data_IF_251527039785
#
_entry.id   IF_251527039785
#
_cell.length_a   1.000
_cell.length_b   1.000
_cell.length_c   1.000
_cell.angle_alpha   90.00
_cell.angle_beta   90.00
_cell.angle_gamma   90.00
#
_symmetry.space_group_name_H-M   'P 1'
#
loop_
_entity.id
_entity.type
_entity.pdbx_description
1 polymer ?
#
# COMPACT_ATOMS: atom_id res chain seq x y z
N UNK A 1 16.70 -16.76 62.06
CA UNK A 1 15.62 -17.25 62.05
C UNK A 1 15.32 -17.15 60.56
N UNK A 2 15.02 -18.73 59.91
CA UNK A 2 14.31 -19.38 58.96
C UNK A 2 12.55 -20.12 59.26
N UNK A 3 11.74 -19.96 58.22
CA UNK A 3 10.96 -20.52 57.91
C UNK A 3 10.40 -20.64 56.75
N UNK A 4 10.39 -21.53 56.15
CA UNK A 4 9.78 -22.01 54.78
C UNK A 4 8.39 -22.49 54.94
N UNK A 5 7.78 -23.07 53.24
CA UNK A 5 6.91 -23.59 53.11
C UNK A 5 6.14 -22.75 52.13
N UNK A 6 5.06 -23.73 51.12
CA UNK A 6 5.26 -25.46 50.79
C UNK A 6 4.23 -25.15 49.21
N UNK A 7 4.87 -25.79 48.13
CA UNK A 7 4.12 -26.45 47.07
C UNK A 7 2.45 -27.06 47.90
N UNK A 8 1.85 -27.07 46.52
CA UNK A 8 0.08 -27.94 46.58
C UNK A 8 -0.17 -28.28 45.38
N UNK A 9 0.02 -29.67 44.69
CA UNK A 9 -0.31 -29.80 43.61
C UNK A 9 -1.83 -30.51 43.64
N UNK A 10 -2.73 -30.40 42.82
CA UNK A 10 -3.82 -32.07 43.15
C UNK A 10 -4.25 -32.00 41.84
N UNK A 11 -4.25 -33.90 42.21
CA UNK A 11 -4.97 -34.58 41.02
C UNK A 11 -6.28 -34.92 41.08
N UNK A 12 -6.56 -34.96 39.81
CA UNK A 12 -8.06 -36.07 39.54
C UNK A 12 -8.03 -37.10 38.54
N UNK A 13 -8.19 -37.87 39.20
CA UNK A 13 -9.01 -39.33 38.55
C UNK A 13 -9.97 -39.91 38.69
N UNK A 14 -10.90 -39.97 37.88
CA UNK A 14 -12.09 -40.60 38.02
C UNK A 14 -11.91 -42.05 36.66
N UNK A 15 -13.02 -43.04 37.52
CA UNK A 15 -13.38 -44.11 37.05
C UNK A 15 -14.70 -44.07 37.11
N UNK A 16 -15.04 -44.94 35.55
CA UNK A 16 -16.49 -45.58 36.06
C UNK A 16 -16.62 -46.75 35.10
N UNK A 17 -16.61 -47.78 34.87
CA UNK A 17 -17.31 -48.54 34.53
C UNK A 17 -18.50 -49.34 34.19
N UNK A 18 -19.16 -49.92 33.18
CA UNK A 18 -20.40 -50.66 33.40
C UNK A 18 -20.87 -51.09 31.73
N UNK A 19 -20.89 -51.94 31.60
CA UNK A 19 -21.58 -53.41 31.48
C UNK A 19 -22.80 -53.31 30.34
N UNK A 20 -22.30 -54.13 29.31
CA UNK A 20 -23.43 -55.19 28.74
C UNK A 20 -24.79 -54.94 28.48
N UNK A 21 -25.60 -55.21 27.35
CA UNK A 21 -26.59 -55.98 26.95
C UNK A 21 -27.02 -56.05 25.71
N UNK A 22 -26.98 -57.19 24.89
CA UNK A 22 -27.33 -57.34 24.09
C UNK A 22 -28.51 -57.70 23.56
N UNK A 23 -29.29 -57.52 22.30
CA UNK A 23 -30.41 -58.38 21.67
C UNK A 23 -30.59 -58.39 20.34
N UNK A 24 -30.68 -59.22 19.53
CA UNK A 24 -31.28 -59.25 18.03
C UNK A 24 -32.41 -58.32 17.90
N UNK A 25 -32.97 -58.06 16.77
CA UNK A 25 -34.08 -58.51 16.01
C UNK A 25 -33.35 -58.14 14.31
N UNK A 26 -33.49 -59.15 13.24
CA UNK A 26 -33.70 -58.88 11.92
C UNK A 26 -34.94 -57.71 11.84
N UNK A 27 -34.95 -57.25 10.49
CA UNK A 27 -35.49 -57.40 9.28
C UNK A 27 -35.17 -56.62 7.77
N UNK A 28 -35.22 -57.69 7.05
CA UNK A 28 -35.22 -57.26 5.87
C UNK A 28 -35.75 -56.30 4.82
N UNK A 29 -35.46 -55.53 4.76
CA UNK A 29 -36.46 -54.15 3.76
C UNK A 29 -35.25 -53.78 2.58
N UNK A 30 -34.83 -53.61 1.65
CA UNK A 30 -34.67 -53.50 -0.02
C UNK A 30 -34.76 -52.00 -0.13
N UNK A 31 -34.03 -50.93 0.21
CA UNK A 31 -34.09 -49.82 -0.43
C UNK A 31 -32.46 -49.63 -1.20
N UNK A 32 -32.67 -49.28 -2.45
CA UNK A 32 -31.70 -49.12 -3.30
C UNK A 32 -31.81 -46.87 -3.33
N UNK A 33 -30.56 -46.74 -2.54
CA UNK A 33 -30.07 -45.52 -2.20
C UNK A 33 -28.64 -45.31 -3.69
N UNK A 34 -28.55 -44.78 -4.48
CA UNK A 34 -27.71 -44.32 -5.82
C UNK A 34 -26.74 -43.47 -4.45
N UNK A 35 -25.73 -44.13 -4.67
CA UNK A 35 -24.27 -43.43 -3.93
C UNK A 35 -23.84 -42.87 -5.22
N UNK A 36 -24.25 -41.46 -5.69
CA UNK A 36 -23.62 -40.71 -6.49
C UNK A 36 -23.93 -39.26 -5.97
N UNK A 37 -22.96 -38.73 -5.14
CA UNK A 37 -22.81 -37.68 -4.88
C UNK A 37 -22.22 -36.94 -3.45
N UNK A 38 -20.91 -37.46 -3.13
CA UNK A 38 -20.20 -37.16 -2.07
C UNK A 38 -18.63 -36.98 -2.50
N UNK A 39 -17.78 -36.88 -3.71
CA UNK A 39 -16.52 -36.84 -3.96
C UNK A 39 -16.47 -35.24 -3.92
N UNK A 40 -16.50 -34.71 -2.80
CA UNK A 40 -16.42 -33.18 -3.00
C UNK A 40 -16.22 -32.61 -1.52
N UNK A 41 -14.96 -33.01 -1.02
CA UNK A 41 -14.78 -32.34 0.51
C UNK A 41 -13.44 -32.80 1.01
N UNK A 42 -13.37 -33.92 0.80
CA UNK A 42 -11.64 -34.45 1.36
C UNK A 42 -10.83 -33.66 0.53
N UNK A 43 -10.22 -32.69 0.98
CA UNK A 43 -9.24 -32.45 0.65
C UNK A 43 -7.89 -33.45 1.37
N UNK A 44 -7.10 -33.68 0.14
CA UNK A 44 -6.21 -34.99 0.02
C UNK A 44 -5.26 -34.67 1.09
N UNK A 45 -5.22 -35.68 2.11
CA UNK A 45 -3.93 -35.15 3.57
C UNK A 45 -2.71 -34.88 2.80
N UNK A 46 -2.32 -35.77 1.36
CA UNK A 46 -0.98 -35.38 0.51
C UNK A 46 -1.21 -33.45 0.48
N UNK A 47 -2.11 -32.69 0.10
CA UNK A 47 -1.89 -31.39 -0.08
C UNK A 47 -2.26 -30.56 1.13
N UNK A 48 -2.55 -31.01 2.35
CA UNK A 48 -2.39 -30.60 3.94
C UNK A 48 -0.36 -30.77 4.16
N UNK A 49 -0.47 -31.99 3.40
CA UNK A 49 0.69 -31.90 4.46
C UNK A 49 2.23 -31.15 3.25
N UNK A 50 1.79 -30.74 2.47
CA UNK A 50 2.74 -29.75 1.15
C UNK A 50 2.62 -28.66 2.10
N UNK A 51 1.33 -28.38 1.94
CA UNK A 51 0.82 -26.44 3.09
C UNK A 51 1.56 -26.77 3.99
N UNK A 52 2.05 -27.42 5.02
CA UNK A 52 2.36 -27.35 6.56
C UNK A 52 3.56 -26.90 6.47
N UNK A 53 4.54 -28.09 5.23
CA UNK A 53 5.94 -27.97 4.93
C UNK A 53 6.44 -27.02 4.22
N UNK A 54 5.80 -25.80 3.38
CA UNK A 54 5.50 -24.70 3.19
C UNK A 54 5.90 -23.44 4.03
N UNK A 55 4.57 -23.52 4.97
CA UNK A 55 4.51 -23.04 6.19
C UNK A 55 5.77 -23.18 7.26
N UNK A 56 6.39 -24.49 7.43
CA UNK A 56 7.25 -24.48 8.24
C UNK A 56 8.88 -23.87 7.27
N UNK A 57 9.27 -24.22 6.06
CA UNK A 57 10.15 -23.94 5.60
C UNK A 57 10.40 -21.92 5.89
N UNK A 58 8.82 -21.30 5.59
CA UNK A 58 8.64 -20.42 5.53
C UNK A 58 8.88 -19.20 7.03
N UNK A 59 8.51 -19.28 7.83
CA UNK A 59 8.76 -19.52 9.23
C UNK A 59 10.31 -19.52 9.35
N UNK A 60 10.82 -20.67 9.23
CA UNK A 60 12.64 -20.43 9.32
C UNK A 60 13.17 -19.40 8.17
N UNK A 61 12.52 -19.15 7.31
CA UNK A 61 12.81 -17.59 6.06
C UNK A 61 12.69 -16.65 7.07
N UNK A 62 11.67 -16.52 7.85
CA UNK A 62 11.03 -15.55 8.31
C UNK A 62 11.91 -14.95 9.80
N UNK A 63 12.39 -15.73 10.35
CA UNK A 63 13.31 -16.22 11.66
C UNK A 63 14.64 -15.98 10.81
N UNK A 64 14.94 -16.16 9.81
CA UNK A 64 16.53 -15.73 9.11
C UNK A 64 16.32 -14.73 8.89
N UNK A 65 14.85 -13.88 8.51
CA UNK A 65 14.71 -12.57 8.05
C UNK A 65 15.00 -11.61 9.54
N UNK A 66 13.98 -12.01 10.20
CA UNK A 66 14.23 -11.50 11.70
C UNK A 66 15.81 -11.54 12.38
N UNK A 67 16.58 -12.64 12.14
CA UNK A 67 17.81 -12.32 12.84
C UNK A 67 18.49 -11.64 11.68
N UNK A 68 18.13 -11.57 10.26
CA UNK A 68 18.78 -10.62 9.61
C UNK A 68 18.86 -9.25 9.49
N UNK A 69 17.44 -8.92 10.04
CA UNK A 69 17.37 -7.65 10.30
C UNK A 69 17.89 -7.61 12.00
N UNK A 70 18.02 -8.01 13.34
CA UNK A 70 18.44 -7.79 14.39
C UNK A 70 19.56 -8.14 14.17
N UNK A 71 20.31 -8.39 12.87
CA UNK A 71 22.11 -8.21 12.65
C UNK A 71 22.26 -6.76 12.01
N UNK A 72 20.98 -6.52 11.09
CA UNK A 72 21.43 -5.00 10.99
C UNK A 72 21.40 -4.18 11.51
N UNK A 73 19.87 -3.90 12.84
CA UNK A 73 20.31 -3.50 13.87
C UNK A 73 21.43 -3.46 15.05
N UNK A 74 22.71 -4.71 14.80
CA UNK A 74 23.45 -4.79 15.32
C UNK A 74 24.88 -4.52 14.73
N UNK A 75 24.44 -4.06 13.56
CA UNK A 75 25.80 -3.62 12.28
C UNK A 75 26.39 -2.11 12.81
N UNK A 76 27.67 -2.59 13.08
CA UNK A 76 28.56 -1.36 13.93
C UNK A 76 28.70 -0.25 12.63
N UNK A 77 28.25 -0.21 11.89
CA UNK A 77 28.24 0.93 10.58
C UNK A 77 26.90 1.51 11.08
N UNK A 78 25.80 0.91 11.24
CA UNK A 78 24.41 1.79 12.21
C UNK A 78 24.54 2.60 13.41
N UNK A 79 25.53 1.53 13.91
CA UNK A 79 26.01 2.24 15.23
C UNK A 79 27.09 3.83 14.95
N UNK A 80 28.10 3.36 14.09
CA UNK A 80 28.99 3.99 13.76
C UNK A 80 27.68 5.69 13.35
N UNK A 81 26.57 4.97 12.33
CA UNK A 81 25.78 6.25 11.75
C UNK A 81 25.29 6.92 12.74
N UNK A 82 24.58 6.30 13.92
CA UNK A 82 23.85 6.51 15.21
C UNK A 82 24.90 7.42 15.98
N UNK A 83 26.03 7.18 16.66
CA UNK A 83 27.07 8.09 17.41
C UNK A 83 27.49 9.28 16.48
N UNK A 84 27.81 9.78 14.93
CA UNK A 84 27.98 10.58 14.13
C UNK A 84 26.89 11.11 13.85
N UNK A 85 25.73 10.78 14.08
CA UNK A 85 23.97 11.59 14.28
C UNK A 85 23.69 12.09 15.59
N UNK A 86 24.23 11.38 16.28
CA UNK A 86 24.40 11.98 17.49
C UNK A 86 25.10 13.03 18.16
N UNK A 87 26.50 13.09 17.64
CA UNK A 87 27.50 14.42 17.54
C UNK A 87 26.69 15.19 17.13
N UNK A 88 26.67 15.11 15.78
CA UNK A 88 25.69 16.30 14.83
C UNK A 88 24.60 17.41 15.71
N UNK A 89 23.76 16.14 16.29
CA UNK A 89 22.54 16.88 17.39
C UNK A 89 23.40 17.63 18.19
N UNK A 90 24.15 17.03 19.06
CA UNK A 90 24.78 17.93 19.97
C UNK A 90 25.37 18.96 19.68
N UNK A 91 26.30 18.95 18.54
CA UNK A 91 26.79 20.07 17.76
C UNK A 91 25.72 20.77 17.18
N UNK A 92 24.91 20.92 16.79
CA UNK A 92 23.09 21.64 16.78
C UNK A 92 22.71 22.03 17.89
N UNK A 93 22.67 21.25 19.17
CA UNK A 93 22.22 21.85 20.35
C UNK A 93 23.36 23.09 21.09
N UNK A 94 24.59 22.85 20.52
CA UNK A 94 25.47 23.31 21.51
C UNK A 94 25.92 24.71 20.95
N UNK A 95 25.62 25.17 19.64
CA UNK A 95 25.12 25.91 18.64
C UNK A 95 24.07 26.76 18.88
N UNK A 96 23.49 27.76 20.02
CA UNK A 96 22.71 28.35 20.35
C UNK A 96 22.17 29.52 19.47
N UNK A 97 21.11 29.60 19.22
CA UNK A 97 20.02 30.62 19.17
C UNK A 97 20.41 31.93 18.11
N UNK A 98 19.26 32.26 17.60
CA UNK A 98 18.55 33.02 17.52
C UNK A 98 17.16 33.40 17.19
N UNK A 99 16.44 33.70 18.24
CA UNK A 99 14.97 33.78 18.69
C UNK A 99 15.05 35.39 17.90
N UNK A 100 14.42 35.75 17.15
CA UNK A 100 13.30 36.83 17.34
C UNK A 100 12.48 36.71 15.92
N UNK A 101 10.84 37.26 15.70
CA UNK A 101 9.89 37.39 14.92
C UNK A 101 9.49 36.09 14.49
N UNK A 102 8.29 35.52 15.36
CA UNK A 102 7.08 34.68 14.74
C UNK A 102 6.14 35.43 14.48
N UNK A 103 6.09 35.91 13.09
CA UNK A 103 4.81 36.88 12.69
C UNK A 103 3.36 35.71 12.06
N UNK A 104 2.48 35.79 12.15
CA UNK A 104 1.80 35.04 11.75
C UNK A 104 1.62 35.13 10.20
N UNK A 105 1.72 33.55 9.44
CA UNK A 105 1.81 33.36 8.26
C UNK A 105 0.18 33.57 7.95
N UNK A 106 0.22 34.94 6.80
CA UNK A 106 -0.96 34.99 6.66
C UNK A 106 -0.98 35.13 5.01
N UNK A 107 -1.98 34.29 4.64
CA UNK A 107 -1.77 33.54 3.08
C UNK A 107 -1.78 34.81 2.42
N UNK A 108 -0.58 34.78 1.52
CA UNK A 108 -0.49 35.73 0.28
C UNK A 108 -1.04 35.61 -0.93
N UNK A 109 -2.44 35.58 -1.29
CA UNK A 109 -2.27 35.49 -2.79
C UNK A 109 -1.91 36.44 -3.47
N UNK A 110 -1.45 35.84 -5.12
CA UNK A 110 -1.00 36.22 -5.77
C UNK A 110 -1.27 37.81 -6.42
N UNK A 111 -1.24 39.35 -5.61
CA UNK A 111 -1.37 40.22 -6.98
C UNK A 111 -0.92 40.24 -8.03
N UNK A 112 -2.26 40.98 -8.90
CA UNK A 112 -1.68 41.09 -10.21
C UNK A 112 -1.39 42.80 -10.31
N UNK A 113 0.22 42.75 -11.18
CA UNK A 113 0.21 43.80 -11.67
C UNK A 113 0.21 43.92 -13.25
N UNK A 114 -0.46 45.03 -13.88
CA UNK A 114 0.20 45.21 -14.97
C UNK A 114 -0.82 45.11 -16.04
N UNK A 115 -1.98 46.58 -16.42
CA UNK A 115 -2.12 47.07 -17.64
C UNK A 115 -3.54 47.38 -17.34
N UNK A 116 -3.05 48.85 -16.84
CA UNK A 116 -3.89 50.22 -17.37
C UNK A 116 -3.96 50.68 -19.06
N UNK A 117 -4.69 50.45 -19.86
CA UNK A 117 -4.97 50.52 -21.16
C UNK A 117 -6.41 50.81 -21.73
N UNK A 118 -6.48 52.43 -21.93
CA UNK A 118 -8.12 53.02 -22.26
C UNK A 118 -8.33 52.28 -23.53
N UNK A 119 -9.88 52.64 -23.64
CA UNK A 119 -10.62 52.24 -24.61
C UNK A 119 -10.82 52.65 -25.89
N UNK A 120 -11.78 52.50 -26.84
CA UNK A 120 -12.88 52.15 -26.66
C UNK A 120 -13.90 51.06 -27.85
N UNK A 121 -15.00 51.42 -27.78
CA UNK A 121 -16.40 51.12 -28.45
C UNK A 121 -16.73 50.02 -29.69
N UNK A 122 -18.16 49.22 -29.28
CA UNK A 122 -18.74 48.33 -30.34
C UNK A 122 -19.24 47.17 -29.09
N UNK A 123 -20.45 47.29 -29.09
CA UNK A 123 -21.67 47.54 -29.93
C UNK A 123 -21.95 46.15 -29.92
N UNK A 124 -23.27 45.83 -29.55
CA UNK A 124 -24.35 44.73 -29.79
C UNK A 124 -24.91 43.58 -29.65
N UNK A 125 -26.34 43.72 -28.47
CA UNK A 125 -27.15 42.85 -29.21
C UNK A 125 -26.98 41.42 -27.89
N UNK A 126 -27.59 41.54 -26.76
CA UNK A 126 -29.34 40.76 -26.25
C UNK A 126 -29.14 39.41 -26.75
N UNK A 127 -29.59 38.71 -25.63
CA UNK A 127 -30.58 37.52 -25.75
C UNK A 127 -30.29 36.10 -24.51
N UNK A 128 -30.99 36.45 -23.22
CA UNK A 128 -32.19 36.03 -22.89
C UNK A 128 -32.42 34.59 -23.19
N UNK A 129 -32.59 33.97 -21.69
CA UNK A 129 -33.34 32.71 -21.37
C UNK A 129 -33.08 31.63 -21.61
N UNK A 130 -32.78 30.28 -20.88
CA UNK A 130 -33.35 30.01 -19.91
C UNK A 130 -33.09 28.93 -19.05
N UNK A 131 -33.19 28.82 -17.89
CA UNK A 131 -33.13 27.42 -16.93
C UNK A 131 -34.53 26.81 -16.48
N UNK A 132 -35.40 25.88 -15.96
CA UNK A 132 -34.48 24.41 -15.87
C UNK A 132 -36.02 23.41 -16.53
N UNK A 133 -35.94 21.88 -15.85
CA UNK A 133 -36.44 21.42 -14.45
C UNK A 133 -34.98 20.31 -13.75
N UNK A 134 -35.67 20.22 -12.79
CA UNK A 134 -35.20 19.17 -11.87
C UNK A 134 -35.59 17.84 -12.47
N UNK A 135 -35.55 16.96 -12.14
CA UNK A 135 -36.59 15.59 -11.64
C UNK A 135 -35.77 14.50 -10.57
N UNK A 136 -35.99 14.32 -9.41
CA UNK A 136 -35.95 13.25 -8.20
C UNK A 136 -36.36 12.15 -9.28
N UNK A 137 -35.21 10.85 -8.90
CA UNK A 137 -35.79 9.85 -8.06
C UNK A 137 -35.12 8.69 -7.94
N UNK A 138 -34.90 8.57 -6.44
CA UNK A 138 -33.77 7.32 -5.78
C UNK A 138 -34.18 6.08 -6.43
N UNK A 139 -32.70 5.29 -6.39
CA UNK A 139 -33.21 3.66 -6.11
C UNK A 139 -32.04 3.02 -5.71
N UNK A 140 -32.13 2.94 -4.50
CA UNK A 140 -30.54 2.08 -3.97
C UNK A 140 -30.62 0.76 -4.64
N UNK A 141 -29.42 0.49 -5.55
CA UNK A 141 -29.11 -0.89 -5.36
C UNK A 141 -27.57 -0.88 -6.03
N UNK A 142 -27.38 -1.40 -4.55
CA UNK A 142 -25.93 -1.95 -4.28
C UNK A 142 -25.23 -2.43 -5.74
N UNK A 143 -24.85 -1.63 -6.41
CA UNK A 143 -23.70 -1.62 -7.59
C UNK A 143 -22.55 -2.13 -7.30
N UNK A 144 -22.58 -3.99 -8.21
CA UNK A 144 -21.30 -3.99 -7.68
C UNK A 144 -19.93 -3.85 -8.44
N UNK A 145 -19.32 -3.19 -7.77
CA UNK A 145 -18.21 -2.32 -8.60
C UNK A 145 -17.30 -3.06 -9.33
N UNK A 146 -17.09 -3.66 -10.39
CA UNK A 146 -16.52 -4.67 -11.41
C UNK A 146 -15.27 -3.67 -11.77
N UNK A 147 -14.31 -3.61 -11.31
CA UNK A 147 -12.89 -3.49 -11.80
C UNK A 147 -13.16 -3.80 -13.14
N UNK A 148 -12.68 -3.13 -14.10
CA UNK A 148 -13.21 -3.40 -15.83
C UNK A 148 -11.71 -4.51 -16.01
N UNK A 149 -12.45 -5.50 -16.13
CA UNK A 149 -12.53 -6.94 -16.24
C UNK A 149 -10.94 -7.09 -18.02
N UNK A 150 -11.41 -5.56 -18.50
CA UNK A 150 -10.40 -5.86 -19.84
C UNK A 150 -8.84 -5.44 -19.56
N UNK A 151 -8.28 -5.77 -18.93
CA UNK A 151 -7.12 -6.42 -18.35
C UNK A 151 -6.70 -8.02 -18.48
N UNK A 152 -7.42 -8.59 -19.80
CA UNK A 152 -6.81 -9.74 -20.24
C UNK A 152 -5.25 -9.73 -19.63
N UNK A 153 -4.50 -10.43 -19.34
CA UNK A 153 -3.04 -10.60 -18.91
C UNK A 153 -2.75 -11.05 -20.20
N UNK A 154 -1.74 -10.22 -21.75
CA UNK A 154 -1.03 -10.28 -22.02
C UNK A 154 0.35 -10.91 -21.38
N UNK A 155 0.97 -11.52 -20.74
CA UNK A 155 2.53 -11.35 -20.11
C UNK A 155 2.79 -10.64 -20.95
N UNK A 156 3.23 -9.42 -20.72
CA UNK A 156 3.82 -8.76 -21.24
C UNK A 156 5.27 -8.76 -21.31
N UNK A 157 5.58 -9.02 -22.71
CA UNK A 157 7.23 -9.55 -23.29
C UNK A 157 7.63 -7.96 -23.28
N UNK A 158 8.61 -7.78 -22.65
CA UNK A 158 9.21 -6.22 -23.02
C UNK A 158 8.80 -5.32 -22.78
N UNK A 159 8.66 -4.04 -21.29
CA UNK A 159 8.64 -3.02 -21.39
C UNK A 159 9.20 -2.11 -21.89
N UNK A 160 9.75 -2.76 -23.23
CA UNK A 160 10.67 -1.39 -24.20
C UNK A 160 9.83 -0.94 -25.26
N UNK A 161 8.68 -0.66 -24.89
CA UNK A 161 8.05 0.94 -25.81
C UNK A 161 6.80 1.39 -25.09
N UNK A 162 7.67 2.29 -24.80
CA UNK A 162 6.75 3.32 -23.86
C UNK A 162 5.29 4.02 -24.62
N UNK A 163 4.25 2.86 -24.40
CA UNK A 163 2.85 4.11 -24.92
C UNK A 163 2.94 4.33 -23.51
N UNK A 164 3.07 6.10 -23.73
CA UNK A 164 2.57 6.70 -22.60
C UNK A 164 0.77 6.39 -22.36
N UNK A 165 0.60 5.67 -21.84
CA UNK A 165 -0.66 5.46 -21.59
C UNK A 165 -1.26 6.79 -20.75
N UNK A 166 -2.07 7.46 -21.24
CA UNK A 166 -2.62 8.57 -20.67
C UNK A 166 -4.02 7.62 -19.95
N UNK A 167 -4.21 7.89 -18.49
CA UNK A 167 -5.41 6.69 -18.25
C UNK A 167 -6.38 7.95 -17.91
N UNK A 168 -7.66 8.22 -18.63
CA UNK A 168 -8.75 8.75 -18.58
C UNK A 168 -9.23 8.78 -16.78
N UNK A 169 -9.16 7.68 -16.18
CA UNK A 169 -9.81 7.33 -15.06
C UNK A 169 -8.57 6.97 -13.75
N UNK A 170 -9.33 7.27 -12.48
CA UNK A 170 -8.33 6.50 -11.42
C UNK A 170 -8.89 5.50 -11.38
N UNK A 171 -9.50 4.64 -11.85
CA UNK A 171 -10.04 3.01 -11.71
C UNK A 171 -8.73 2.57 -11.76
N UNK A 172 -8.01 2.71 -12.92
CA UNK A 172 -6.95 2.39 -13.89
C UNK A 172 -5.82 2.38 -12.47
N UNK A 173 -5.53 0.79 -12.28
CA UNK A 173 -4.48 0.11 -11.07
C UNK A 173 -3.26 0.65 -11.77
N UNK A 174 -2.17 1.73 -11.25
CA UNK A 174 -0.98 1.80 -11.04
C UNK A 174 -0.17 0.58 -11.65
N UNK A 175 0.65 0.07 -12.64
CA UNK A 175 1.34 -0.56 -13.04
C UNK A 175 2.98 -0.64 -12.98
N UNK A 176 3.41 1.14 -12.61
CA UNK A 176 5.25 1.00 -11.38
C UNK A 176 4.59 1.96 -10.89
N UNK A 177 5.96 2.36 -10.20
CA UNK A 177 5.87 3.52 -9.17
C UNK A 177 5.90 4.71 -9.36
N UNK A 178 6.14 5.28 -10.71
CA UNK A 178 5.78 6.18 -11.41
C UNK A 178 4.10 6.62 -11.46
N UNK A 179 3.41 5.83 -12.05
CA UNK A 179 2.17 5.59 -11.89
C UNK A 179 1.52 5.61 -10.58
N UNK A 180 2.15 5.17 -9.54
CA UNK A 180 1.58 4.93 -8.75
C UNK A 180 1.77 6.53 -7.56
N UNK A 181 2.42 6.97 -8.08
CA UNK A 181 3.03 8.76 -7.58
C UNK A 181 2.18 9.31 -8.78
N UNK A 182 1.90 8.92 -9.57
CA UNK A 182 1.08 10.17 -10.53
C UNK A 182 -0.61 9.82 -9.88
N UNK A 183 -0.80 9.04 -9.44
CA UNK A 183 -2.01 8.35 -9.08
C UNK A 183 -2.80 9.41 -7.66
N UNK A 184 -2.13 9.13 -7.05
CA UNK A 184 -1.44 9.50 -5.72
C UNK A 184 -2.02 11.31 -5.61
N UNK A 185 -0.83 12.26 -7.01
CA UNK A 185 -1.64 13.18 -7.30
C UNK A 185 -2.79 13.84 -7.47
N UNK A 186 -2.99 12.69 -8.41
CA UNK A 186 -4.94 12.86 -9.21
C UNK A 186 -5.54 12.89 -8.23
N UNK A 187 -5.60 11.58 -7.42
CA UNK A 187 -6.35 11.38 -5.72
C UNK A 187 -6.42 12.91 -5.24
N UNK A 188 -4.89 13.33 -4.58
CA UNK A 188 -5.83 14.55 -3.99
C UNK A 188 -6.86 15.75 -4.69
N UNK A 189 -6.10 15.82 -6.40
CA UNK A 189 -7.18 17.33 -6.94
C UNK A 189 -7.37 18.34 -6.12
N UNK A 190 -8.43 18.83 -6.72
CA UNK A 190 -8.21 20.09 -5.94
C UNK A 190 -8.55 20.45 -4.87
N UNK A 191 -9.65 19.91 -4.55
CA UNK A 191 -10.27 19.37 -3.02
C UNK A 191 -9.29 18.08 -2.11
N UNK A 192 -7.97 18.97 -1.89
CA UNK A 192 -7.42 17.56 -1.15
C UNK A 192 -7.77 17.41 0.51
N UNK A 193 -8.68 18.10 1.06
CA UNK A 193 -8.75 17.73 2.39
C UNK A 193 -9.87 16.93 2.80
N UNK A 194 -11.16 17.51 1.46
CA UNK A 194 -12.25 16.15 1.64
C UNK A 194 -11.58 14.87 0.45
N UNK A 195 -10.78 14.65 -0.39
CA UNK A 195 -10.38 13.44 -1.15
C UNK A 195 -9.82 12.63 -0.28
N UNK A 196 -9.05 13.32 0.49
CA UNK A 196 -8.21 12.21 1.28
C UNK A 196 -8.67 11.99 2.54
N UNK A 197 -9.46 13.22 2.91
CA UNK A 197 -10.53 12.46 4.48
C UNK A 197 -11.42 11.60 3.95
N UNK A 198 -12.12 11.25 2.43
CA UNK A 198 -12.97 10.41 2.26
C UNK A 198 -12.08 9.10 2.02
N UNK A 199 -10.58 9.38 1.57
CA UNK A 199 -9.84 8.18 1.44
C UNK A 199 -9.71 7.20 2.31
N UNK A 200 -9.09 8.33 3.70
CA UNK A 200 -8.68 7.55 4.55
C UNK A 200 -9.78 7.13 5.21
N UNK A 201 -10.86 7.82 5.33
CA UNK A 201 -12.34 6.87 6.20
C UNK A 201 -12.72 5.48 5.36
N UNK A 202 -12.74 5.48 4.12
CA UNK A 202 -12.54 4.35 3.00
C UNK A 202 -11.54 2.97 3.31
N UNK A 203 -10.79 3.70 3.91
CA UNK A 203 -8.99 2.48 4.09
C UNK A 203 -9.75 2.33 5.58
N UNK A 204 -9.98 2.93 6.51
CA UNK A 204 -10.30 2.52 7.78
C UNK A 204 -11.11 1.23 7.81
N UNK A 205 -12.63 1.67 6.88
CA UNK A 205 -13.73 0.76 6.77
C UNK A 205 -12.99 -0.35 6.16
N UNK A 206 -12.97 -0.16 4.79
CA UNK A 206 -11.92 -1.52 4.73
C UNK A 206 -11.30 -2.54 5.61
N UNK A 207 -10.46 -1.92 6.33
CA UNK A 207 -9.99 -2.68 7.72
C UNK A 207 -10.71 -3.15 8.43
N UNK A 208 -11.78 -2.22 9.10
CA UNK A 208 -12.15 -3.08 10.39
C UNK A 208 -13.48 -4.08 10.13
N UNK A 209 -14.17 -3.73 8.39
CA UNK A 209 -15.05 -4.54 7.67
C UNK A 209 -14.20 -5.18 6.86
N UNK A 210 -13.70 -6.20 6.64
CA UNK A 210 -12.79 -6.91 5.69
C UNK A 210 -12.97 -7.97 5.46
N UNK A 211 -13.67 -8.87 6.70
CA UNK A 211 -14.28 -10.32 6.74
C UNK A 211 -15.34 -10.30 5.75
N UNK A 212 -16.11 -9.45 5.65
CA UNK A 212 -17.84 -9.27 5.09
C UNK A 212 -17.52 -9.06 3.61
N UNK A 213 -16.21 -8.69 3.06
CA UNK A 213 -16.09 -7.82 1.88
C UNK A 213 -15.46 -8.61 0.71
N UNK A 214 -16.35 -10.10 0.22
CA UNK A 214 -15.49 -10.76 -0.90
C UNK A 214 -15.26 -10.57 -2.20
N UNK A 215 -16.14 -9.19 -2.48
CA UNK A 215 -15.53 -8.71 -4.10
C UNK A 215 -14.53 -7.51 -3.80
N UNK A 216 -13.91 -6.86 -2.93
CA UNK A 216 -13.13 -6.30 -2.19
C UNK A 216 -11.91 -6.82 -2.32
N UNK A 217 -11.93 -7.89 -1.66
CA UNK A 217 -10.94 -8.61 -1.95
C UNK A 217 -10.73 -9.26 -3.11
N UNK A 218 -11.46 -10.00 -3.74
CA UNK A 218 -10.83 -10.01 -5.23
C UNK A 218 -10.32 -8.82 -5.84
N UNK A 219 -10.94 -7.97 -5.80
CA UNK A 219 -10.11 -7.07 -6.51
C UNK A 219 -8.86 -6.31 -5.90
N UNK A 220 -8.70 -6.37 -4.67
CA UNK A 220 -7.23 -6.29 -3.85
C UNK A 220 -6.18 -6.99 -4.30
N UNK A 221 -6.36 -7.95 -4.53
CA UNK A 221 -5.72 -9.30 -4.97
C UNK A 221 -5.23 -9.45 -6.40
N UNK A 222 -6.63 -8.81 -7.28
CA UNK A 222 -6.34 -7.98 -8.65
C UNK A 222 -5.00 -6.87 -8.47
N UNK A 223 -5.53 -6.15 -7.61
CA UNK A 223 -4.11 -4.89 -7.44
C UNK A 223 -2.84 -5.47 -7.33
N UNK A 224 -2.50 -6.17 -6.30
CA UNK A 224 -1.85 -6.32 -5.29
C UNK A 224 -0.69 -7.38 -6.64
N UNK A 225 -1.79 -8.26 -7.55
CA UNK A 225 -0.55 -8.47 -8.65
C UNK A 225 -0.01 -7.56 -9.41
N UNK A 226 -0.62 -6.04 -9.21
CA UNK A 226 0.42 -5.46 -10.43
C UNK A 226 1.26 -5.04 -9.52
N UNK A 227 1.21 -4.93 -8.59
CA UNK A 227 2.57 -4.68 -7.42
C UNK A 227 3.53 -5.87 -7.51
N UNK A 228 3.29 -7.61 -7.69
CA UNK A 228 4.21 -8.21 -7.93
C UNK A 228 4.57 -8.16 -9.24
N UNK A 229 4.00 -8.01 -10.13
CA UNK A 229 4.75 -7.98 -11.55
C UNK A 229 5.70 -6.76 -11.59
N UNK A 230 5.03 -6.10 -11.27
CA UNK A 230 6.30 -4.65 -11.05
C UNK A 230 7.77 -4.85 -10.50
N UNK A 231 7.06 -5.33 -9.04
CA UNK A 231 8.68 -5.78 -8.55
C UNK A 231 9.59 -6.74 -8.71
N UNK A 232 8.75 -7.98 -9.38
CA UNK A 232 9.45 -9.27 -10.52
C UNK A 232 10.37 -9.05 -11.42
N UNK A 233 10.38 -7.72 -12.05
CA UNK A 233 11.12 -6.77 -13.16
C UNK A 233 12.90 -7.21 -12.84
N UNK A 234 13.36 -7.77 -13.26
CA UNK A 234 15.02 -7.90 -13.73
C UNK A 234 15.63 -7.23 -12.99
N UNK A 235 15.66 -5.92 -12.79
CA UNK A 235 16.26 -4.61 -12.46
C UNK A 235 15.40 -4.42 -10.68
N UNK A 236 14.77 -4.85 -10.45
CA UNK A 236 14.33 -4.85 -9.19
C UNK A 236 14.58 -5.57 -8.26
N UNK A 237 13.91 -7.06 -8.96
CA UNK A 237 13.55 -8.27 -7.55
C UNK A 237 15.06 -8.53 -7.37
N UNK A 238 16.10 -8.14 -7.63
CA UNK A 238 17.36 -7.87 -6.65
C UNK A 238 17.69 -6.99 -5.76
N UNK A 239 17.23 -6.07 -5.62
CA UNK A 239 17.12 -5.31 -4.36
C UNK A 239 16.59 -6.28 -2.47
N UNK A 240 17.39 -5.91 -1.98
CA UNK A 240 17.14 -6.53 -0.79
C UNK A 240 15.69 -6.40 -0.83
N UNK A 241 14.97 -4.84 0.03
CA UNK A 241 13.47 -4.51 0.06
C UNK A 241 12.64 -5.10 -0.93
N UNK A 242 12.90 -5.31 -2.15
CA UNK A 242 12.09 -5.83 -2.90
C UNK A 242 11.58 -7.15 -2.94
N UNK A 243 13.43 -7.94 -2.31
CA UNK A 243 12.89 -9.30 -2.03
C UNK A 243 12.19 -9.63 -0.69
N UNK A 244 12.37 -8.57 0.16
CA UNK A 244 11.28 -8.98 1.53
C UNK A 244 9.86 -8.85 0.87
N UNK A 245 9.60 -7.74 0.60
CA UNK A 245 8.31 -7.50 -0.21
C UNK A 245 7.62 -8.29 -1.03
N UNK A 246 8.80 -8.90 -2.07
CA UNK A 246 8.26 -10.21 -3.09
C UNK A 246 7.62 -11.60 -2.11
N UNK A 247 8.22 -11.89 -1.03
CA UNK A 247 8.17 -12.94 -0.33
C UNK A 247 6.67 -13.02 0.36
N UNK A 248 6.49 -11.90 1.37
CA UNK A 248 5.37 -11.26 1.51
C UNK A 248 4.06 -11.54 0.80
N UNK A 249 4.31 -10.91 -0.48
CA UNK A 249 2.95 -10.94 -1.08
C UNK A 249 2.92 -12.17 -1.58
N UNK A 250 4.14 -12.93 -2.12
CA UNK A 250 3.99 -14.26 -2.51
C UNK A 250 3.08 -15.25 -1.83
N UNK A 251 3.53 -15.15 -0.76
CA UNK A 251 2.96 -15.84 0.51
C UNK A 251 1.40 -15.36 0.49
N UNK A 252 1.20 -14.32 0.84
CA UNK A 252 -0.32 -13.86 0.39
C UNK A 252 -1.13 -14.46 -0.47
N UNK A 253 -0.51 -14.06 -1.67
CA UNK A 253 -1.24 -14.94 -3.01
C UNK A 253 -1.25 -16.19 -3.27
N UNK A 254 -0.40 -17.13 -2.79
CA UNK A 254 -0.60 -18.25 -2.52
C UNK A 254 -0.86 -19.39 -1.31
N UNK A 255 -1.96 -18.61 -0.43
CA UNK A 255 -3.01 -18.99 0.58
C UNK A 255 -4.15 -18.80 -0.12
N UNK A 256 -4.49 -20.36 0.07
CA UNK A 256 -5.56 -20.45 -0.77
C UNK A 256 -7.04 -19.70 -0.77
N UNK A 257 -8.15 -19.37 -1.12
CA UNK A 257 -9.35 -18.54 -0.75
C UNK A 257 -10.15 -19.16 0.19
N UNK A 258 -10.22 -20.84 -0.04
CA UNK A 258 -10.62 -22.04 0.56
C UNK A 258 -10.20 -22.00 2.37
N UNK A 259 -9.23 -21.87 2.67
CA UNK A 259 -8.56 -21.42 3.76
C UNK A 259 -8.58 -20.49 4.37
N UNK A 260 -8.90 -19.91 3.92
CA UNK A 260 -9.34 -18.01 4.64
C UNK A 260 -10.60 -17.99 4.65
N UNK A 261 -11.71 -18.42 3.91
CA UNK A 261 -12.80 -18.76 4.38
C UNK A 261 -13.52 -19.06 5.47
N UNK A 262 -12.83 -20.19 5.98
CA UNK A 262 -13.28 -21.38 6.75
C UNK A 262 -12.73 -20.95 7.83
N UNK A 263 -11.88 -20.39 8.29
CA UNK A 263 -10.76 -19.91 9.28
C UNK A 263 -11.49 -18.82 10.52
N UNK A 264 -11.23 -17.50 9.27
CA UNK A 264 -11.46 -16.23 9.55
C UNK A 264 -12.18 -15.32 9.95
N UNK A 265 -13.88 -15.57 9.39
CA UNK A 265 -14.67 -14.67 9.10
C UNK A 265 -14.73 -13.33 10.14
N UNK A 266 -14.75 -13.91 11.68
CA UNK A 266 -14.85 -13.39 12.58
C UNK A 266 -13.93 -12.91 13.80
N UNK A 267 -13.00 -13.69 13.60
CA UNK A 267 -11.60 -13.52 14.90
C UNK A 267 -10.98 -12.10 14.23
N UNK A 268 -11.32 -12.26 12.91
CA UNK A 268 -10.05 -11.32 12.29
C UNK A 268 -10.88 -9.89 12.39
N UNK A 269 -11.84 -9.61 11.84
CA UNK A 269 -11.87 -8.19 12.41
C UNK A 269 -11.74 -7.26 13.38
N UNK A 270 -12.00 -8.70 14.43
CA UNK A 270 -11.31 -7.88 16.25
C UNK A 270 -9.98 -7.70 16.00
N UNK A 271 -9.28 -8.80 14.82
CA UNK A 271 -7.87 -8.50 15.24
C UNK A 271 -7.39 -7.18 13.96
N UNK A 272 -8.00 -6.65 13.29
CA UNK A 272 -7.84 -5.90 12.49
C UNK A 272 -7.88 -4.44 12.98
N UNK A 273 -9.39 -4.23 13.83
CA UNK A 273 -9.74 -3.79 15.07
C UNK A 273 -8.44 -2.92 16.13
N UNK A 274 -7.35 -4.09 16.81
CA UNK A 274 -6.91 -4.54 17.60
C UNK A 274 -5.60 -3.75 16.85
N UNK A 275 -5.08 -3.79 15.44
CA UNK A 275 -4.06 -3.43 15.38
C UNK A 275 -4.19 -1.75 15.22
N UNK A 276 -5.30 -1.29 14.85
CA UNK A 276 -6.23 -0.18 14.67
C UNK A 276 -5.44 0.95 15.66
N UNK A 277 -6.09 0.02 16.40
CA UNK A 277 -6.40 0.68 17.48
C UNK A 277 -4.91 0.70 18.19
N UNK A 278 -4.21 -0.14 18.08
CA UNK A 278 -2.41 -0.37 18.89
C UNK A 278 -1.65 0.32 18.47
N UNK A 279 -2.00 1.06 17.03
CA UNK A 279 -0.85 1.52 16.16
C UNK A 279 -1.80 3.19 16.25
N UNK A 280 -2.78 3.36 16.71
CA UNK A 280 -3.53 4.57 17.06
C UNK A 280 -4.31 5.29 15.77
N UNK A 281 -4.61 4.48 14.56
CA UNK A 281 -5.13 4.46 13.20
C UNK A 281 -6.54 4.21 13.22
N UNK A 282 -6.99 5.77 13.08
CA UNK A 282 -8.25 6.15 12.96
C UNK A 282 -8.26 6.41 11.97
N UNK A 283 -9.65 6.67 11.21
CA UNK A 283 -9.80 7.48 9.74
C UNK A 283 -8.92 8.85 9.90
N UNK A 284 -9.28 9.58 10.83
CA UNK A 284 -8.36 11.04 10.67
C UNK A 284 -7.02 10.76 10.90
N UNK A 285 -6.80 10.23 11.54
CA UNK A 285 -5.46 10.07 11.67
C UNK A 285 -4.46 9.77 10.06
N UNK A 286 -5.43 8.40 9.74
CA UNK A 286 -5.33 7.86 7.99
C UNK A 286 -5.12 9.13 6.94
N UNK A 287 -6.76 9.80 7.02
CA UNK A 287 -6.51 11.10 6.25
C UNK A 287 -5.04 11.79 6.29
N UNK A 288 -5.05 12.21 7.59
CA UNK A 288 -3.93 13.33 8.10
C UNK A 288 -2.50 12.62 7.25
N UNK A 289 -1.85 11.16 7.63
CA UNK A 289 -1.11 10.58 7.12
C UNK A 289 -0.57 10.81 5.61
N UNK A 290 -2.09 10.28 4.63
CA UNK A 290 -2.25 10.20 3.33
C UNK A 290 -1.56 11.69 2.82
N UNK A 291 -2.30 12.72 3.63
CA UNK A 291 -1.67 14.47 3.39
C UNK A 291 -0.47 14.38 3.24
N UNK A 292 0.48 14.11 4.18
CA UNK A 292 2.04 13.68 4.21
C UNK A 292 2.36 13.08 3.03
N UNK A 293 1.97 11.74 3.00
CA UNK A 293 2.16 10.74 1.70
C UNK A 293 2.19 11.04 0.49
N UNK A 294 1.43 12.04 0.07
CA UNK A 294 0.22 13.03 -1.02
C UNK A 294 1.66 14.37 -0.98
N UNK A 295 1.69 15.06 0.14
CA UNK A 295 3.05 16.13 -0.16
C UNK A 295 4.00 15.59 -0.43
N UNK A 296 4.65 14.62 0.12
CA UNK A 296 5.83 14.11 0.04
C UNK A 296 6.39 13.99 -1.62
N UNK A 297 5.01 13.04 -2.27
CA UNK A 297 5.02 12.51 -3.66
C UNK A 297 5.12 13.79 -4.35
N UNK A 298 4.40 14.86 -4.02
CA UNK A 298 4.92 15.84 -5.07
C UNK A 298 5.92 16.61 -4.92
N UNK A 299 6.55 16.84 -3.73
CA UNK A 299 7.42 17.60 -3.67
C UNK A 299 8.72 16.47 -4.26
N UNK A 300 8.75 15.53 -4.27
CA UNK A 300 9.63 14.46 -4.84
C UNK A 300 9.48 14.79 -6.36
N UNK A 301 8.11 14.54 -7.09
CA UNK A 301 7.96 14.66 -8.11
C UNK A 301 8.24 16.11 -8.56
N UNK A 302 8.29 17.23 -8.14
CA UNK A 302 8.82 18.82 -8.18
C UNK A 302 9.96 19.03 -8.43
N UNK A 303 11.18 17.88 -7.63
CA UNK A 303 12.26 18.33 -7.88
C UNK A 303 12.67 17.37 -8.84
N UNK A 304 12.27 15.66 -9.27
CA UNK A 304 12.94 15.14 -9.86
C UNK A 304 12.24 15.74 -11.77
N UNK A 305 11.07 15.28 -11.84
CA UNK A 305 10.43 15.86 -13.14
C UNK A 305 11.45 16.93 -13.87
N UNK A 306 11.44 16.91 -15.29
CA UNK A 306 11.61 18.21 -16.24
C UNK A 306 10.09 18.43 -16.50
N UNK A 307 9.92 20.05 -16.10
CA UNK A 307 8.55 20.63 -15.94
C UNK A 307 7.87 20.50 -17.87
N UNK A 308 8.77 20.57 -18.89
CA UNK A 308 8.51 20.76 -19.88
C UNK A 308 8.49 19.56 -20.85
N UNK A 309 8.62 18.02 -20.51
CA UNK A 309 8.47 16.61 -20.67
C UNK A 309 7.66 16.12 -20.24
N UNK A 310 7.45 16.08 -18.40
CA UNK A 310 7.29 15.33 -17.93
C UNK A 310 5.36 15.17 -18.30
N UNK A 311 4.98 13.89 -18.32
CA UNK A 311 3.47 13.62 -18.61
C UNK A 311 3.12 12.71 -17.46
N UNK A 312 1.99 13.52 -16.84
CA UNK A 312 1.63 12.12 -15.95
C UNK A 312 0.74 11.03 -16.56
N UNK A 313 0.93 10.58 -15.94
CA UNK A 313 0.03 8.68 -16.11
C UNK A 313 -1.63 9.03 -16.07
N UNK A 314 -1.85 9.98 -15.53
CA UNK A 314 -3.70 10.60 -15.20
C UNK A 314 -3.57 11.50 -15.75
N UNK A 315 -4.84 11.83 -16.98
CA UNK A 315 -5.44 13.08 -17.29
C UNK A 315 -5.97 14.13 -16.17
N UNK A 316 -5.74 15.05 -16.24
CA UNK A 316 -6.59 16.22 -15.70
C UNK A 316 -8.19 15.37 -15.47
N UNK A 317 -8.55 14.90 -16.05
CA UNK A 317 -10.17 14.74 -16.19
C UNK A 317 -10.26 12.94 -15.49
N UNK A 318 -9.36 12.62 -15.05
CA UNK A 318 -9.15 11.52 -14.00
C UNK A 318 -9.20 12.04 -12.19
N UNK A 319 -10.38 12.80 -11.98
CA UNK A 319 -10.56 13.34 -10.52
C UNK A 319 -11.08 12.26 -9.64
N UNK A 320 -10.89 12.72 -8.31
CA UNK A 320 -11.82 11.89 -7.25
C UNK A 320 -13.03 12.08 -7.89
N UNK A 321 -13.82 13.13 -7.85
CA UNK A 321 -15.12 13.09 -7.66
C UNK A 321 -15.74 12.67 -8.54
N UNK A 322 -15.32 12.60 -10.13
CA UNK A 322 -15.90 11.85 -11.28
C UNK A 322 -15.67 10.45 -11.04
N UNK A 323 -15.04 9.86 -9.89
CA UNK A 323 -14.90 8.57 -10.00
C UNK A 323 -15.02 7.64 -8.71
N UNK A 324 -14.71 8.01 -7.77
CA UNK A 324 -15.09 7.61 -5.90
C UNK A 324 -15.72 8.22 -5.35
N UNK A 325 -16.71 10.07 -5.72
CA UNK A 325 -17.31 10.05 -5.00
C UNK A 325 -18.29 9.38 -4.84
N UNK A 326 -18.75 8.37 -5.41
CA UNK A 326 -19.65 7.51 -5.21
C UNK A 326 -19.25 5.81 -4.69
N UNK A 327 -17.92 5.81 -4.69
CA UNK A 327 -17.64 4.28 -4.08
C UNK A 327 -15.69 4.56 -3.80
N UNK A 328 -15.70 5.12 -2.49
CA UNK A 328 -14.46 5.35 -1.98
C UNK A 328 -13.66 4.44 -1.36
N UNK A 329 -14.56 3.23 -1.67
CA UNK A 329 -13.89 1.98 -1.12
C UNK A 329 -13.23 1.14 -2.62
N UNK A 330 -13.50 1.63 -3.82
CA UNK A 330 -12.58 1.18 -5.35
C UNK A 330 -11.32 1.97 -4.75
N UNK A 331 -11.24 3.35 -4.43
CA UNK A 331 -9.90 4.14 -4.15
C UNK A 331 -9.41 3.71 -3.27
N UNK A 332 -9.79 3.06 -2.03
CA UNK A 332 -8.88 1.95 -0.92
C UNK A 332 -8.43 1.15 -1.25
N UNK A 333 -9.09 0.06 -2.33
CA UNK A 333 -8.76 -1.00 -2.44
C UNK A 333 -7.28 -0.84 -3.15
N UNK A 334 -7.49 0.47 -4.44
CA UNK A 334 -6.28 0.75 -5.46
C UNK A 334 -5.48 1.03 -4.36
N UNK A 335 -5.19 1.87 -3.23
CA UNK A 335 -4.18 2.56 -2.61
C UNK A 335 -3.60 1.29 -1.85
N UNK A 336 -4.35 1.03 -1.38
CA UNK A 336 -3.63 -0.65 -0.36
C UNK A 336 -2.98 -1.47 -1.54
N UNK A 337 -3.37 -1.99 -2.36
CA UNK A 337 -2.95 -2.85 -3.67
C UNK A 337 -1.61 -2.29 -4.37
N UNK A 338 -1.28 -0.70 -4.50
CA UNK A 338 -0.07 -0.09 -4.75
C UNK A 338 0.88 0.16 -3.78
N UNK A 339 0.49 -0.30 -2.43
CA UNK A 339 1.29 0.47 -1.34
C UNK A 339 2.59 -0.53 -1.29
N UNK A 340 2.83 -1.61 -1.87
CA UNK A 340 3.81 -2.64 -1.60
C UNK A 340 4.73 -2.27 -2.77
N UNK A 341 4.45 -1.91 -3.96
CA UNK A 341 5.39 -0.95 -5.21
C UNK A 341 5.68 0.60 -4.65
N UNK A 342 4.79 0.67 -3.96
CA UNK A 342 5.49 2.47 -3.36
C UNK A 342 6.69 2.29 -2.16
N UNK A 343 6.23 1.17 -1.65
CA UNK A 343 7.31 1.41 -0.34
C UNK A 343 8.54 0.76 -1.13
N UNK A 344 8.61 -0.46 -1.75
CA UNK A 344 9.85 -1.29 -2.74
C UNK A 344 10.25 -0.01 -3.08
N UNK A 345 9.53 0.99 -3.97
CA UNK A 345 10.51 1.60 -5.00
C UNK A 345 11.81 3.17 -3.62
N UNK A 346 10.22 3.33 -2.55
CA UNK A 346 11.35 4.49 -1.53
C UNK A 346 12.30 4.25 -1.24
N UNK A 347 12.25 2.46 -0.90
CA UNK A 347 13.33 1.81 -0.21
C UNK A 347 14.03 1.66 -0.62
N UNK A 348 14.18 1.21 -2.04
CA UNK A 348 15.17 0.83 -3.19
C UNK A 348 16.27 2.38 -3.56
N UNK A 349 15.23 3.22 -3.48
CA UNK A 349 15.90 4.95 -3.86
C UNK A 349 16.71 5.26 -2.84
N UNK A 350 15.73 5.13 -1.27
CA UNK A 350 16.91 5.41 0.12
C UNK A 350 18.35 4.47 -0.09
N UNK A 351 17.97 3.66 -0.37
CA UNK A 351 19.32 2.62 -0.51
C UNK A 351 20.24 2.96 -1.16
N UNK A 352 19.77 2.85 -2.93
CA UNK A 352 20.86 3.41 -3.60
C UNK A 352 21.59 5.21 -3.59
N UNK A 353 20.56 5.98 -3.21
CA UNK A 353 21.19 7.31 -2.62
C UNK A 353 22.05 7.47 -1.14
N UNK A 354 21.98 6.50 -0.16
CA UNK A 354 22.76 6.54 0.81
C UNK A 354 24.57 5.48 -0.06
N UNK A 355 24.14 4.03 -0.57
CA UNK A 355 25.79 3.68 -1.35
C UNK A 355 26.06 4.83 -2.28
N UNK A 356 25.42 5.84 -2.58
CA UNK A 356 26.10 7.11 -3.24
C UNK A 356 27.13 7.65 -2.34
N UNK A 357 26.35 7.98 -1.29
CA UNK A 357 27.45 8.94 -0.30
C UNK A 357 28.59 8.19 0.57
N UNK A 358 28.50 6.43 0.21
CA UNK A 358 29.59 5.99 0.84
C UNK A 358 30.74 5.10 -0.09
N UNK A 359 31.68 6.27 -0.75
CA UNK A 359 32.52 6.14 -1.10
C UNK A 359 32.85 5.01 -2.37
N UNK A 360 31.68 4.28 -2.79
CA UNK A 360 31.35 4.05 -4.66
C UNK A 360 31.73 4.83 -5.24
N UNK A 361 32.91 4.61 -6.50
CA UNK A 361 32.66 5.14 -7.86
C UNK A 361 31.60 5.98 -7.94
N UNK A 362 31.68 7.65 -7.82
CA UNK A 362 30.26 8.67 -8.62
C UNK A 362 29.80 7.68 -9.52
N UNK A 363 31.04 6.95 -11.09
CA UNK A 363 30.21 6.72 -11.86
C UNK A 363 29.27 5.24 -12.05
N UNK A 364 29.63 4.72 -11.06
CA UNK A 364 28.98 3.54 -10.87
C UNK A 364 27.92 3.68 -10.12
N UNK A 365 27.25 4.61 -9.11
CA UNK A 365 26.67 4.64 -8.47
C UNK A 365 25.49 5.80 -9.10
N UNK A 366 25.79 6.28 -10.03
CA UNK A 366 25.06 7.10 -10.90
C UNK A 366 24.21 6.33 -12.06
N UNK A 367 25.24 5.83 -12.44
CA UNK A 367 25.11 4.90 -13.46
C UNK A 367 23.37 3.45 -12.89
N UNK A 368 23.77 3.18 -11.23
CA UNK A 368 23.07 2.15 -10.69
C UNK A 368 21.50 3.24 -10.29
N UNK A 369 21.63 4.40 -9.72
CA UNK A 369 20.55 5.27 -9.98
C UNK A 369 19.70 5.70 -11.01
N UNK A 370 20.18 5.76 -12.28
CA UNK A 370 19.78 5.85 -13.26
C UNK A 370 19.30 4.65 -13.98
N UNK A 371 19.46 3.65 -13.76
CA UNK A 371 19.11 2.19 -14.23
C UNK A 371 17.78 2.14 -12.62
N UNK A 372 18.15 2.32 -12.02
CA UNK A 372 16.52 2.16 -10.81
C UNK A 372 15.27 3.06 -10.77
N UNK A 373 16.07 4.22 -11.41
CA UNK A 373 14.89 5.23 -11.98
C UNK A 373 13.63 4.68 -13.11
N UNK A 374 14.40 4.48 -13.93
CA UNK A 374 14.34 4.13 -15.46
C UNK A 374 13.21 2.76 -14.72
N UNK A 375 13.54 1.83 -13.87
CA UNK A 375 12.76 0.43 -13.15
C UNK A 375 11.62 0.86 -12.82
N UNK A 376 11.58 2.23 -12.23
CA UNK A 376 10.55 3.22 -11.61
C UNK A 376 9.13 3.72 -12.57
N UNK A 377 10.14 3.69 -13.52
CA UNK A 377 8.92 4.18 -14.51
C UNK A 377 9.12 5.38 -15.23
N UNK A 378 10.39 6.19 -14.24
CA UNK A 378 10.54 7.22 -14.87
C UNK A 378 11.86 7.65 -15.79
N UNK A 379 11.18 8.09 -17.04
CA UNK A 379 12.24 7.70 -18.26
C UNK A 379 13.02 9.50 -19.26
N UNK A 380 14.01 9.21 -19.55
CA UNK A 380 14.08 10.58 -20.09
C UNK A 380 13.40 10.93 -21.71
N UNK A 381 12.60 12.40 -21.96
CA UNK A 381 13.33 13.47 -20.91
C UNK A 381 12.64 13.32 -20.02
N UNK A 382 11.72 13.05 -19.49
CA UNK A 382 10.65 13.52 -18.38
C UNK A 382 11.76 13.76 -16.98
N UNK A 383 12.58 13.30 -16.86
CA UNK A 383 13.43 13.41 -15.90
C UNK A 383 14.70 14.88 -16.33
N UNK A 384 14.83 15.63 -14.71
CA UNK A 384 15.77 16.63 -14.90
C UNK A 384 17.02 16.19 -15.50
N UNK A 385 17.44 16.38 -16.05
CA UNK A 385 19.26 16.44 -16.51
C UNK A 385 20.26 16.15 -14.96
N UNK A 386 21.31 15.24 -15.46
CA UNK A 386 22.25 15.41 -14.37
C UNK A 386 21.53 14.81 -13.00
N UNK A 387 21.05 14.58 -13.00
CA UNK A 387 20.14 13.86 -11.24
C UNK A 387 21.01 12.37 -11.11
N UNK A 388 22.52 13.12 -9.75
CA UNK A 388 23.10 12.73 -8.65
C UNK A 388 21.90 11.68 -7.95
N UNK A 389 22.70 10.60 -7.67
CA UNK A 389 22.39 9.62 -6.09
C UNK A 389 22.09 10.74 -4.81
N UNK A 390 22.74 11.53 -4.88
CA UNK A 390 22.70 12.44 -3.71
C UNK A 390 21.52 13.46 -4.23
N UNK A 391 21.34 13.93 -5.42
CA UNK A 391 20.12 14.23 -5.53
C UNK A 391 19.02 13.72 -5.85
N UNK A 392 18.57 12.75 -5.84
CA UNK A 392 17.56 11.91 -5.98
C UNK A 392 17.10 11.83 -3.99
N UNK A 393 18.21 11.68 -2.96
CA UNK A 393 18.15 11.32 -2.12
C UNK A 393 17.99 12.41 -1.22
N UNK A 394 17.66 14.05 -1.51
CA UNK A 394 17.54 15.07 -0.96
C UNK A 394 16.01 15.04 -1.74
N UNK A 395 15.59 14.86 -2.79
CA UNK A 395 14.38 14.83 -3.41
C UNK A 395 13.26 14.01 -2.77
N UNK A 396 13.71 12.95 -1.96
CA UNK A 396 13.43 11.86 -1.14
C UNK A 396 12.93 12.36 0.31
N UNK A 397 13.61 13.86 0.34
CA UNK A 397 13.27 14.54 1.93
C UNK A 397 12.39 14.94 2.42
N UNK A 398 10.76 14.94 2.13
CA UNK A 398 9.54 14.93 2.39
C UNK A 398 9.24 13.39 2.76
N UNK A 399 9.51 12.56 2.18
CA UNK A 399 9.26 11.12 2.84
C UNK A 399 10.30 10.90 4.19
N UNK A 400 9.64 10.72 5.64
CA UNK A 400 10.20 10.93 6.66
C UNK A 400 9.91 9.41 6.87
N UNK A 401 10.80 8.89 8.12
CA UNK A 401 10.93 7.74 8.32
C UNK A 401 9.34 7.08 8.60
N UNK A 402 8.96 7.39 9.31
CA UNK A 402 6.83 7.29 10.19
C UNK A 402 6.27 7.37 8.31
N UNK A 403 6.52 8.22 7.81
CA UNK A 403 5.99 8.28 6.35
C UNK A 403 5.68 6.88 5.63
N UNK A 404 7.10 6.46 5.07
CA UNK A 404 7.29 5.15 5.09
C UNK A 404 6.52 3.62 5.79
N UNK A 405 7.11 4.30 6.51
CA UNK A 405 6.34 2.95 7.91
C UNK A 405 4.66 2.71 7.53
N UNK A 406 4.12 4.35 7.63
CA UNK A 406 3.09 4.28 7.34
C UNK A 406 2.27 3.44 6.23
N UNK A 407 3.27 3.87 5.15
CA UNK A 407 2.86 3.02 4.02
C UNK A 407 3.06 1.74 4.00
N UNK A 408 4.15 0.84 4.82
CA UNK A 408 4.69 -0.35 4.70
C UNK A 408 3.50 -0.58 5.42
N UNK A 409 2.86 -0.38 6.99
CA UNK A 409 2.16 -0.72 7.74
C UNK A 409 0.69 -0.83 6.97
N UNK A 410 0.24 0.00 6.63
CA UNK A 410 -1.53 -0.39 5.03
C UNK A 410 -0.94 -1.45 4.25
N UNK A 411 0.26 -1.37 3.50
CA UNK A 411 1.22 -2.79 2.94
C UNK A 411 0.88 -3.89 3.57
N UNK A 412 1.27 -3.88 4.77
CA UNK A 412 1.62 -5.39 5.45
C UNK A 412 0.76 -5.60 6.48
N UNK A 413 -0.56 -4.53 7.00
CA UNK A 413 -1.44 -5.26 7.39
C UNK A 413 -1.92 -6.66 7.30
N UNK A 414 -2.18 -7.06 5.96
CA UNK A 414 -2.50 -8.66 6.36
C UNK A 414 -1.23 -9.78 6.28
N UNK A 415 -0.13 -9.51 6.65
CA UNK A 415 0.72 -10.27 7.19
C UNK A 415 0.82 -11.24 8.72
N UNK A 416 0.30 -10.58 9.31
CA UNK A 416 -0.64 -10.63 10.83
C UNK A 416 -1.78 -11.32 10.62
N UNK A 417 -2.30 -11.85 9.57
CA UNK A 417 -3.58 -13.04 9.03
C UNK A 417 -2.98 -14.27 9.35
#
# INVERSE_FOLDING_TARGET
>A
MAVSAAENEQNYQAVSDSTDCNSHAKHDEDENYDEDGNDGMLMDISEMKATLKDMREMMESLKDMREMMASLKDNRETKEIAETIKSLLDLLQRGALHKDVVAPCVLKTPHPDGGAGTSPSGGGQQQLCSAPPQSQHASSQAQSVNIPETCVVKKSPNLTAHQQVVYNSLMYVPRNFKEAVDWLIAVRGDDAERNLATLGAAIYDLYVHMSGRSTEWSNLDKAIRFSIDFLEQEKLKKHLYVKMILAILSYRVNITPNVLTNIIVSAYDTENQRFLHKNGLTADTIAEKLCYVVDACAEFLGRIKNRSHYNSAYSPQATWDALFSAHPETGAVIFVGIAPMLVAGLLSLRSASLAGKLKSSPLIASKRMQELIQALGYVEPQLCAGMTASYVGRALGGFTYETINFIFDLAGFWTFL
#
